data_IF_004467235185
#
_entry.id   IF_004467235185
#
_cell.length_a   1.000
_cell.length_b   1.000
_cell.length_c   1.000
_cell.angle_alpha   90.00
_cell.angle_beta   90.00
_cell.angle_gamma   90.00
#
_symmetry.space_group_name_H-M   'P 1'
#
loop_
_entity.id
_entity.type
_entity.pdbx_description
1 polymer ?
#
# COMPACT_ATOMS: atom_id res chain seq x y z
N UNK A 1 -25.69 18.12 -7.60
CA UNK A 1 -25.04 17.03 -6.33
C UNK A 1 -24.46 16.27 -7.15
N UNK A 2 -22.72 16.19 -6.87
CA UNK A 2 -22.49 15.53 -7.72
C UNK A 2 -21.43 14.25 -6.14
N UNK A 3 -22.36 13.90 -5.96
CA UNK A 3 -21.65 12.39 -5.41
C UNK A 3 -20.75 11.62 -6.95
N UNK A 4 -19.19 12.57 -6.82
CA UNK A 4 -18.36 11.83 -6.93
C UNK A 4 -18.26 10.26 -6.64
N UNK A 5 -18.33 9.35 -7.34
CA UNK A 5 -17.47 8.22 -7.22
C UNK A 5 -16.56 7.83 -6.60
N UNK A 6 -16.35 7.63 -5.46
CA UNK A 6 -15.35 7.15 -4.63
C UNK A 6 -15.08 5.52 -4.88
N UNK A 7 -14.66 5.53 -6.39
CA UNK A 7 -14.72 4.69 -7.03
C UNK A 7 -13.96 3.31 -6.57
N UNK A 8 -14.69 2.05 -6.08
CA UNK A 8 -14.66 1.23 -5.18
C UNK A 8 -12.91 -0.04 -5.48
N UNK A 9 -12.27 1.05 -5.35
CA UNK A 9 -10.86 1.00 -5.09
C UNK A 9 -10.50 -0.43 -3.48
N UNK A 10 -10.49 -2.13 -4.73
CA UNK A 10 -10.50 -2.94 -3.99
C UNK A 10 -9.07 -2.97 -2.75
N UNK A 11 -9.60 -3.96 -1.62
CA UNK A 11 -8.32 -3.83 -0.64
C UNK A 11 -7.03 -3.72 -1.09
N UNK A 12 -6.72 -4.43 -1.81
CA UNK A 12 -5.29 -4.99 -2.31
C UNK A 12 -4.86 -3.63 -2.91
N UNK A 13 -5.34 -2.62 -3.93
CA UNK A 13 -5.33 -1.94 -4.55
C UNK A 13 -5.09 -0.40 -3.70
N UNK A 14 -6.09 -0.42 -2.54
CA UNK A 14 -5.94 0.88 -1.33
C UNK A 14 -4.59 0.25 -0.23
N UNK A 15 -4.49 -0.88 -0.26
CA UNK A 15 -3.16 -1.53 0.46
C UNK A 15 -1.91 -1.17 0.03
N UNK A 16 -1.72 -1.21 -1.24
CA UNK A 16 -0.66 -0.89 -2.43
C UNK A 16 -0.53 0.22 -2.69
N UNK A 17 -1.44 1.17 -2.61
CA UNK A 17 -1.45 2.78 -3.10
C UNK A 17 -0.73 3.44 -0.98
N UNK A 18 -1.33 3.04 -0.41
CA UNK A 18 -0.99 3.10 1.09
C UNK A 18 0.32 2.94 1.65
N UNK A 19 1.03 1.77 1.08
CA UNK A 19 2.31 1.60 1.63
C UNK A 19 3.17 2.47 0.66
N UNK A 20 3.23 2.72 -0.90
CA UNK A 20 3.89 3.66 -1.80
C UNK A 20 3.77 5.24 -0.93
N UNK A 21 2.59 5.30 -0.50
CA UNK A 21 2.45 6.55 0.51
C UNK A 21 3.59 6.49 1.72
N UNK A 22 3.49 5.55 2.18
CA UNK A 22 4.43 5.59 3.59
C UNK A 22 5.81 5.12 3.16
N UNK A 23 5.89 4.58 1.71
CA UNK A 23 7.36 4.41 1.60
C UNK A 23 7.61 6.03 1.14
N UNK A 24 7.50 6.52 0.39
CA UNK A 24 7.73 8.09 -0.10
C UNK A 24 7.84 9.04 1.06
N UNK A 25 6.96 8.87 2.37
CA UNK A 25 7.11 9.72 3.41
C UNK A 25 7.83 9.40 4.13
N UNK A 26 8.92 7.99 4.17
CA UNK A 26 10.17 7.76 4.66
C UNK A 26 10.83 8.04 4.17
N UNK A 27 11.18 8.28 2.45
CA UNK A 27 12.34 8.22 1.77
C UNK A 27 12.74 9.94 2.07
N UNK A 28 11.89 10.74 2.08
CA UNK A 28 11.21 12.56 2.43
C UNK A 28 12.48 12.45 3.82
N UNK A 29 12.39 11.30 4.83
CA UNK A 29 12.85 11.42 6.15
C UNK A 29 12.03 11.97 7.47
N UNK A 30 10.83 11.36 6.77
CA UNK A 30 9.58 12.14 7.92
C UNK A 30 9.05 10.60 8.70
N UNK A 31 9.70 9.66 8.39
CA UNK A 31 9.12 8.82 9.67
C UNK A 31 10.53 7.45 9.10
N UNK A 32 10.94 6.38 10.06
CA UNK A 32 11.61 5.84 9.52
C UNK A 32 10.96 4.40 8.54
N UNK A 33 11.60 3.66 7.92
CA UNK A 33 11.66 3.05 6.92
C UNK A 33 11.60 1.29 7.57
N UNK A 34 10.46 0.52 7.53
CA UNK A 34 10.45 -0.75 7.77
C UNK A 34 9.26 -1.28 7.16
N UNK A 35 10.00 -2.10 6.79
CA UNK A 35 9.12 -2.86 5.19
C UNK A 35 7.85 -3.81 5.72
N UNK A 36 8.53 -4.54 6.68
CA UNK A 36 7.71 -5.78 7.54
C UNK A 36 6.50 -4.46 8.45
N UNK A 37 7.24 -3.79 9.22
CA UNK A 37 6.59 -3.22 10.13
C UNK A 37 5.40 -2.74 9.72
N UNK A 38 5.60 -2.23 8.21
CA UNK A 38 4.48 -1.41 7.25
C UNK A 38 3.56 -2.87 6.59
N UNK A 39 4.14 -3.69 6.11
CA UNK A 39 2.83 -4.42 4.96
C UNK A 39 2.15 -5.26 6.22
N UNK A 40 2.68 -6.07 7.43
CA UNK A 40 1.85 -6.53 8.08
C UNK A 40 0.68 -6.15 8.38
N UNK A 41 0.31 -4.63 9.19
CA UNK A 41 -0.86 -3.75 9.70
C UNK A 41 -1.38 -3.78 8.80
N UNK A 42 -0.95 -2.88 7.25
CA UNK A 42 -1.36 -2.65 5.94
C UNK A 42 -2.77 -3.86 5.67
N UNK A 43 -1.74 -5.09 5.63
CA UNK A 43 -2.23 -6.27 5.05
C UNK A 43 -3.88 -6.39 5.80
N UNK A 44 -3.37 -6.65 7.75
CA UNK A 44 -4.29 -7.04 8.44
C UNK A 44 -5.57 -5.93 8.18
N UNK A 45 -5.06 -4.68 8.29
CA UNK A 45 -6.38 -3.56 8.02
C UNK A 45 -7.19 -3.78 6.89
N UNK A 46 -6.78 -4.43 5.70
CA UNK A 46 -7.39 -4.35 4.06
C UNK A 46 -7.91 -5.65 4.05
N UNK A 47 -7.84 -6.55 4.84
CA UNK A 47 -7.85 -8.11 5.11
C UNK A 47 -7.54 -8.77 3.77
N UNK A 48 -6.44 -8.19 3.66
CA UNK A 48 -5.07 -8.84 2.24
C UNK A 48 -3.94 -9.60 3.20
N UNK A 49 -3.60 -10.97 2.15
CA UNK A 49 -2.44 -11.44 2.95
C UNK A 49 -1.22 -10.59 2.54
N UNK A 50 -0.08 -11.06 3.64
CA UNK A 50 1.10 -10.00 3.35
C UNK A 50 1.85 -10.39 2.38
N UNK A 51 1.97 -11.56 1.89
CA UNK A 51 2.75 -11.98 0.52
C UNK A 51 1.78 -11.22 -0.71
N UNK A 52 0.37 -11.83 -0.45
CA UNK A 52 -0.32 -10.64 -2.08
C UNK A 52 0.00 -9.40 -1.87
N UNK A 53 0.61 -8.12 -0.73
CA UNK A 53 0.49 -7.20 -0.92
C UNK A 53 1.87 -7.09 -1.18
N UNK A 54 3.35 -7.95 -0.40
CA UNK A 54 4.80 -8.15 -0.97
C UNK A 54 4.57 -7.99 -2.61
N UNK A 55 3.98 -9.43 -3.27
CA UNK A 55 4.16 -9.17 -4.43
C UNK A 55 3.74 -7.87 -5.24
N UNK A 56 2.73 -7.35 -4.70
CA UNK A 56 1.64 -6.32 -5.46
C UNK A 56 3.01 -5.10 -5.64
N UNK A 57 3.81 -4.79 -4.54
CA UNK A 57 4.24 -3.39 -4.04
C UNK A 57 5.43 -4.20 -4.68
N UNK A 58 5.95 -5.00 -5.39
CA UNK A 58 7.37 -5.40 -5.82
C UNK A 58 8.11 -4.37 -7.18
N UNK A 59 8.52 -3.71 -7.08
CA UNK A 59 8.83 -3.16 -8.68
C UNK A 59 8.51 -4.16 -9.68
N UNK A 60 7.46 -3.82 -10.45
CA UNK A 60 7.22 -4.49 -11.58
C UNK A 60 8.68 -4.67 -12.49
N UNK A 61 9.47 -5.70 -12.24
CA UNK A 61 10.86 -5.59 -13.11
C UNK A 61 10.66 -5.65 -14.22
N UNK A 62 10.62 -4.53 -15.12
CA UNK A 62 11.27 -4.02 -16.44
C UNK A 62 10.47 -4.97 -17.57
N UNK A 63 9.71 -3.90 -18.10
CA UNK A 63 9.08 -4.06 -19.64
C UNK A 63 9.78 -2.76 -19.88
#
# INVERSE_FOLDING_TARGET
>A
MSDQTNSGEGPLAYAVREYHRLFEDARLGHRPWDEDATLRPLAMKTHVTVEELREAVKPSSSR
#
